data_IF_612592453530
#
_entry.id   IF_612592453530
#
_cell.length_a   1.000
_cell.length_b   1.000
_cell.length_c   1.000
_cell.angle_alpha   90.00
_cell.angle_beta   90.00
_cell.angle_gamma   90.00
#
_symmetry.space_group_name_H-M   'P 1'
#
loop_
_entity.id
_entity.type
_entity.pdbx_description
1 polymer ?
#
# COMPACT_ATOMS: atom_id res chain seq x y z
N UNK A 1 18.25 29.35 -3.15
CA UNK A 1 16.24 29.31 -3.24
C UNK A 1 16.10 28.27 -4.48
N UNK A 2 15.82 26.89 -3.71
CA UNK A 2 15.33 26.16 -4.82
C UNK A 2 13.71 26.72 -5.41
N UNK A 3 13.87 26.73 -7.11
CA UNK A 3 12.31 27.16 -7.44
C UNK A 3 11.07 26.36 -6.71
N UNK A 4 10.31 26.45 -5.88
CA UNK A 4 9.56 25.87 -5.51
C UNK A 4 8.64 25.06 -6.50
N UNK A 5 8.70 23.97 -6.54
CA UNK A 5 8.15 22.93 -7.85
C UNK A 5 6.67 22.96 -7.61
N UNK A 6 6.20 23.99 -7.77
CA UNK A 6 4.39 24.10 -7.70
C UNK A 6 3.78 22.54 -8.52
N UNK A 7 2.86 21.64 -8.02
CA UNK A 7 2.45 20.59 -8.77
C UNK A 7 0.93 20.87 -9.63
N UNK A 8 1.07 21.15 -11.07
CA UNK A 8 0.00 21.07 -11.49
C UNK A 8 -0.94 19.79 -11.59
N UNK A 9 -2.22 19.59 -9.95
CA UNK A 9 -2.48 18.69 -9.58
C UNK A 9 -3.37 17.96 -10.91
N UNK A 10 -3.98 19.20 -11.38
CA UNK A 10 -4.86 19.63 -12.20
C UNK A 10 -4.25 18.10 -13.29
N UNK A 11 -3.07 18.27 -14.07
CA UNK A 11 -2.43 16.91 -14.76
C UNK A 11 -1.54 16.36 -14.53
N UNK A 12 -1.03 15.85 -13.33
CA UNK A 12 -0.38 15.42 -12.76
C UNK A 12 -0.70 14.31 -11.11
N UNK A 13 -1.69 13.36 -11.64
CA UNK A 13 -2.58 12.70 -10.57
C UNK A 13 -1.56 12.07 -9.61
N UNK A 14 -0.16 11.99 -9.60
CA UNK A 14 0.65 11.19 -8.58
C UNK A 14 1.63 11.99 -8.60
N UNK A 15 2.21 12.23 -7.24
CA UNK A 15 3.49 12.55 -6.66
C UNK A 15 4.06 11.69 -5.64
N UNK A 16 5.96 11.79 -5.87
CA UNK A 16 6.43 11.25 -4.50
C UNK A 16 7.29 12.25 -3.50
N UNK A 17 6.98 11.92 -2.43
CA UNK A 17 8.10 13.27 -1.42
C UNK A 17 9.50 12.63 -1.19
N UNK A 18 10.18 14.02 -1.35
CA UNK A 18 11.51 13.60 -1.47
C UNK A 18 12.15 14.16 -0.55
N UNK A 19 11.77 13.63 1.15
CA UNK A 19 12.73 14.52 2.28
C UNK A 19 13.99 15.23 1.63
N UNK A 20 14.88 14.46 0.75
CA UNK A 20 16.31 15.68 1.04
C UNK A 20 15.97 16.77 -0.27
N UNK A 21 14.83 16.89 -0.78
CA UNK A 21 14.65 18.34 -1.60
C UNK A 21 13.25 18.76 -0.85
N UNK A 22 12.92 18.25 0.62
CA UNK A 22 11.80 18.99 0.99
C UNK A 22 10.60 19.23 -0.06
N UNK A 23 10.35 18.70 -0.78
CA UNK A 23 9.13 18.73 -1.86
C UNK A 23 8.56 17.38 -2.48
N UNK A 24 7.93 18.11 -2.72
CA UNK A 24 6.65 16.75 -3.80
C UNK A 24 7.35 16.33 -5.28
N UNK A 25 8.21 15.71 -5.75
CA UNK A 25 8.13 15.07 -6.83
C UNK A 25 7.11 14.85 -8.23
N UNK A 26 6.72 15.28 -8.98
CA UNK A 26 5.44 14.63 -9.88
C UNK A 26 6.09 13.58 -10.21
N UNK A 27 4.83 12.74 -10.34
CA UNK A 27 5.03 11.43 -11.14
C UNK A 27 4.25 11.89 -12.68
N UNK A 28 5.11 11.40 -14.13
CA UNK A 28 4.75 11.47 -14.82
C UNK A 28 4.29 10.11 -15.50
N UNK A 29 5.15 9.20 -15.64
CA UNK A 29 5.32 7.72 -15.60
C UNK A 29 4.12 7.12 -14.99
N UNK A 30 3.32 6.43 -15.10
CA UNK A 30 2.34 5.79 -13.90
C UNK A 30 2.28 4.92 -14.66
N UNK A 31 2.12 3.41 -13.67
CA UNK A 31 1.55 1.70 -14.18
C UNK A 31 0.39 1.90 -14.71
N UNK A 32 -0.05 1.34 -15.26
CA UNK A 32 -1.14 1.07 -16.29
C UNK A 32 -2.07 0.54 -15.76
N UNK A 33 -1.85 -0.01 -14.91
CA UNK A 33 -2.84 -1.63 -14.07
C UNK A 33 -3.86 -0.99 -13.57
N UNK A 34 -5.09 -1.65 -14.19
CA UNK A 34 -6.52 -1.34 -13.65
C UNK A 34 -6.75 -2.90 -12.54
N UNK A 35 -8.08 -2.64 -12.27
CA UNK A 35 -8.52 -3.48 -11.11
C UNK A 35 -8.88 -4.86 -11.70
N UNK A 36 -9.32 -4.97 -13.41
CA UNK A 36 -9.35 -6.38 -14.26
C UNK A 36 -7.89 -7.12 -14.21
N UNK A 37 -6.82 -6.44 -14.10
CA UNK A 37 -5.37 -7.08 -13.97
C UNK A 37 -5.37 -7.61 -12.62
N UNK A 38 -6.17 -7.57 -11.49
CA UNK A 38 -5.72 -7.99 -10.51
C UNK A 38 -6.59 -9.21 -9.90
N UNK A 39 -6.37 -10.74 -10.03
CA UNK A 39 -7.33 -11.41 -9.74
C UNK A 39 -6.81 -12.26 -8.38
N UNK A 40 -8.15 -12.72 -8.09
CA UNK A 40 -7.74 -13.19 -6.77
C UNK A 40 -8.36 -12.75 -5.84
N UNK A 41 -8.24 -11.19 -5.98
CA UNK A 41 -8.60 -10.37 -4.73
C UNK A 41 -9.98 -9.53 -4.86
N UNK A 42 -10.89 -10.09 -5.31
CA UNK A 42 -11.69 -9.16 -5.54
C UNK A 42 -12.94 -9.02 -4.20
N UNK A 43 -12.59 -9.34 -3.16
CA UNK A 43 -13.23 -9.02 -2.06
C UNK A 43 -12.43 -7.50 -1.55
N UNK A 44 -11.20 -7.43 -1.34
CA UNK A 44 -10.29 -6.53 -1.11
C UNK A 44 -10.86 -4.94 -2.32
N UNK A 45 -10.66 -5.41 -3.49
CA UNK A 45 -10.96 -4.68 -4.54
C UNK A 45 -12.74 -3.96 -4.30
N UNK A 46 -13.66 -4.77 -4.05
CA UNK A 46 -14.68 -4.16 -3.79
C UNK A 46 -14.98 -3.26 -2.34
N UNK A 47 -14.44 -3.88 -1.57
CA UNK A 47 -13.85 -2.92 0.05
C UNK A 47 -13.04 -1.60 -0.14
N UNK A 48 -12.06 -1.86 -0.89
CA UNK A 48 -11.35 -0.61 -1.25
C UNK A 48 -12.14 0.45 -2.72
N UNK A 49 -12.52 -0.08 -2.99
CA UNK A 49 -13.34 0.70 -4.14
C UNK A 49 -14.41 1.64 -3.16
N UNK A 50 -15.83 0.91 -2.57
CA UNK A 50 -16.43 0.83 -1.86
C UNK A 50 -16.17 2.75 -0.77
N UNK A 51 -14.99 1.84 -0.41
CA UNK A 51 -14.16 3.41 0.50
C UNK A 51 -13.69 4.51 -0.31
N UNK A 52 -13.05 4.51 -1.22
CA UNK A 52 -12.33 5.41 -2.03
C UNK A 52 -13.89 5.95 -2.54
N UNK A 53 -14.57 5.71 -3.02
CA UNK A 53 -15.91 6.31 -3.92
C UNK A 53 -16.41 7.00 -2.78
N UNK A 54 -16.60 6.35 -1.45
CA UNK A 54 -17.29 7.45 -0.73
C UNK A 54 -16.54 8.52 -0.18
N UNK A 55 -15.26 8.78 -0.27
CA UNK A 55 -14.04 9.24 0.55
C UNK A 55 -14.35 10.47 -1.17
N UNK A 56 -13.69 10.59 -1.99
CA UNK A 56 -14.39 11.01 -3.08
C UNK A 56 -15.89 11.79 -3.49
N UNK A 57 -16.87 11.49 -2.86
CA UNK A 57 -18.12 11.98 -3.07
C UNK A 57 -18.53 12.92 -1.09
N UNK A 58 -17.00 12.66 -0.49
CA UNK A 58 -17.43 13.93 0.60
C UNK A 58 -18.49 13.01 1.90
N UNK A 59 -18.08 11.77 2.03
CA UNK A 59 -18.69 11.26 3.40
C UNK A 59 -17.76 10.40 3.95
N UNK A 60 -18.03 9.86 5.13
CA UNK A 60 -17.30 9.66 6.10
C UNK A 60 -16.66 8.18 5.57
N UNK A 61 -15.55 8.04 5.72
CA UNK A 61 -14.15 6.98 5.36
C UNK A 61 -13.62 6.49 6.22
N UNK A 62 -12.53 5.63 6.16
CA UNK A 62 -11.58 5.16 6.86
C UNK A 62 -10.50 4.99 5.95
N UNK A 63 -9.23 5.29 7.16
CA UNK A 63 -7.99 5.08 6.86
C UNK A 63 -8.30 3.35 6.28
N UNK A 64 -7.15 3.05 6.08
CA UNK A 64 -6.90 1.33 5.18
C UNK A 64 -5.35 1.16 5.58
N UNK A 65 -5.50 -0.22 5.64
CA UNK A 65 -4.33 -0.71 6.06
C UNK A 65 -4.29 -2.12 4.93
N UNK A 66 -3.55 -2.54 4.55
CA UNK A 66 -3.37 -3.51 3.54
C UNK A 66 -2.22 -4.30 3.63
N UNK A 67 -2.16 -5.71 4.58
CA UNK A 67 -1.36 -6.50 4.70
C UNK A 67 -1.75 -8.12 4.34
N UNK A 68 -0.35 -8.53 4.64
CA UNK A 68 -0.17 -9.80 4.15
C UNK A 68 1.12 -10.07 3.03
N UNK A 69 0.81 -11.26 2.72
CA UNK A 69 1.61 -11.26 1.74
C UNK A 69 2.59 -10.57 0.59
N UNK A 70 3.92 -10.83 -0.09
CA UNK A 70 4.42 -10.10 -0.94
C UNK A 70 4.43 -10.56 -1.83
N UNK A 71 4.01 -9.43 -3.17
CA UNK A 71 3.30 -9.92 -4.51
C UNK A 71 2.23 -10.22 -4.68
N UNK A 72 1.18 -10.01 -3.41
CA UNK A 72 -0.44 -10.49 -3.54
C UNK A 72 -1.41 -9.53 -4.33
N UNK A 73 -0.57 -7.89 -4.86
CA UNK A 73 -1.12 -6.94 -4.90
C UNK A 73 -1.34 -5.50 -4.51
N UNK A 74 -1.23 -5.79 -3.12
CA UNK A 74 -1.38 -4.63 -2.18
C UNK A 74 -0.82 -3.17 -2.60
N UNK A 75 0.33 -3.25 -3.60
CA UNK A 75 0.52 -2.09 -3.61
C UNK A 75 -0.16 -1.72 -5.80
N UNK A 76 -0.31 -2.49 -6.11
CA UNK A 76 -0.98 -2.35 -7.44
C UNK A 76 -2.40 -2.09 -7.31
N UNK A 77 -2.91 -2.29 -6.33
CA UNK A 77 -4.17 -1.93 -5.94
C UNK A 77 -4.63 -0.51 -5.72
N UNK A 78 -3.83 0.30 -5.28
CA UNK A 78 -3.60 1.61 -5.08
C UNK A 78 -3.38 2.00 -6.49
N UNK A 79 -2.39 1.68 -6.92
CA UNK A 79 -2.38 2.38 -8.44
C UNK A 79 -3.55 2.32 -9.55
N UNK A 80 -4.41 1.12 -9.49
CA UNK A 80 -5.36 0.51 -9.73
C UNK A 80 -6.72 1.90 -9.52
N UNK A 81 -6.42 2.15 -8.14
CA UNK A 81 -7.40 3.23 -7.64
C UNK A 81 -7.28 4.72 -8.62
N UNK A 82 -5.98 4.85 -8.67
CA UNK A 82 -5.71 6.37 -8.99
C UNK A 82 -5.75 6.10 -10.53
N UNK A 83 -5.45 5.14 -11.26
CA UNK A 83 -6.21 5.19 -12.82
C UNK A 83 -7.49 5.32 -12.85
N UNK A 84 -8.24 4.38 -12.27
CA UNK A 84 -9.69 4.68 -11.96
C UNK A 84 -10.86 5.82 -11.83
N UNK A 85 -9.95 6.54 -11.07
CA UNK A 85 -10.10 7.64 -9.95
C UNK A 85 -9.80 9.42 -10.44
N UNK A 86 -8.56 8.93 -10.95
CA UNK A 86 -7.63 10.07 -11.45
C UNK A 86 -9.09 11.49 -12.44
N UNK A 87 -9.76 11.04 -12.87
CA UNK A 87 -10.78 12.08 -13.65
C UNK A 87 -12.17 12.46 -12.94
N UNK A 88 -11.94 11.20 -11.69
CA UNK A 88 -12.94 12.00 -10.59
C UNK A 88 -12.20 12.79 -9.56
N UNK A 89 -11.06 13.07 -10.00
CA UNK A 89 -10.51 13.94 -8.62
C UNK A 89 -9.51 13.42 -8.27
N UNK A 90 -8.98 11.72 -7.91
CA UNK A 90 -8.38 11.29 -7.07
C UNK A 90 -6.50 11.71 -7.39
N UNK A 91 -6.18 11.87 -6.42
CA UNK A 91 -4.47 11.75 -6.38
C UNK A 91 -3.85 11.18 -5.41
N UNK A 92 -2.96 10.67 -5.70
CA UNK A 92 -2.22 10.26 -4.51
C UNK A 92 -0.28 10.43 -4.45
N UNK A 93 -0.13 10.89 -3.03
CA UNK A 93 0.85 11.17 -2.85
C UNK A 93 1.97 9.79 -2.31
N UNK A 94 2.68 9.22 -2.95
CA UNK A 94 3.91 8.21 -2.18
C UNK A 94 4.89 8.72 -0.99
N UNK A 95 4.43 8.37 -0.16
CA UNK A 95 6.08 8.77 0.89
C UNK A 95 6.84 7.45 1.67
N UNK A 96 7.69 7.80 1.84
CA UNK A 96 8.62 6.28 1.94
C UNK A 96 8.30 6.57 3.55
N UNK A 97 8.96 5.23 4.14
CA UNK A 97 8.97 5.09 5.97
C UNK A 97 9.56 5.94 6.42
N UNK A 98 10.71 6.15 5.72
CA UNK A 98 11.83 7.26 6.29
C UNK A 98 11.45 8.77 6.40
N UNK A 99 10.57 8.93 5.51
CA UNK A 99 10.07 9.70 5.64
C UNK A 99 8.59 10.29 6.46
N UNK A 100 7.93 10.01 7.21
CA UNK A 100 7.25 10.00 7.69
C UNK A 100 6.66 11.02 8.63
N UNK A 101 8.13 11.75 8.79
CA UNK A 101 8.02 12.39 10.25
C UNK A 101 7.99 13.97 9.31
N UNK A 102 8.22 14.20 8.24
CA UNK A 102 7.60 14.94 7.40
C UNK A 102 5.54 15.11 6.72
N UNK A 103 5.09 14.19 7.19
CA UNK A 103 3.67 13.68 6.98
C UNK A 103 2.85 14.92 6.70
N UNK A 104 3.15 15.64 8.50
CA UNK A 104 2.33 17.04 8.55
C UNK A 104 2.53 17.92 7.54
N UNK A 105 3.59 18.49 7.28
CA UNK A 105 4.13 19.17 6.08
C UNK A 105 3.59 18.83 4.89
N UNK A 106 3.69 17.49 4.67
CA UNK A 106 2.87 16.69 3.23
C UNK A 106 1.47 17.11 3.15
N UNK A 107 0.26 17.13 4.41
CA UNK A 107 -0.54 17.22 4.71
C UNK A 107 -1.07 18.81 4.20
N UNK A 108 -0.31 19.36 5.14
CA UNK A 108 -0.67 21.07 4.95
C UNK A 108 -0.34 21.55 3.17
N UNK A 109 0.60 20.92 2.43
CA UNK A 109 0.84 21.67 1.15
C UNK A 109 -0.55 21.38 0.34
N UNK A 110 -1.00 20.61 0.80
CA UNK A 110 -2.80 19.57 -0.29
C UNK A 110 -3.65 19.67 0.67
N UNK A 111 -3.74 20.54 1.64
CA UNK A 111 -5.27 20.52 2.41
C UNK A 111 -6.36 21.14 1.78
N UNK A 112 -5.81 22.02 1.31
CA UNK A 112 -6.16 23.42 1.20
C UNK A 112 -6.65 23.10 -0.68
N UNK A 113 -6.41 22.26 -1.60
CA UNK A 113 -6.61 22.25 -2.77
C UNK A 113 -8.02 21.07 -3.44
N UNK A 114 -8.78 21.40 -4.21
CA UNK A 114 -9.87 21.21 -4.71
C UNK A 114 -9.97 18.99 -5.02
N UNK A 115 -8.74 18.26 -4.53
CA UNK A 115 -8.62 17.39 -4.70
C UNK A 115 -8.37 16.10 -3.63
N UNK A 116 -9.04 14.95 -4.18
CA UNK A 116 -8.83 14.15 -2.99
C UNK A 116 -8.18 13.66 -3.15
N UNK A 117 -6.69 12.88 -1.63
CA UNK A 117 -5.66 12.75 -1.91
C UNK A 117 -5.40 11.47 -1.08
N UNK A 118 -5.01 10.78 -1.50
CA UNK A 118 -4.51 9.49 -0.71
C UNK A 118 -3.07 9.35 -0.56
N UNK A 119 -2.85 9.78 0.77
CA UNK A 119 -1.40 9.52 0.96
C UNK A 119 -1.16 8.02 0.78
N UNK A 120 -0.25 7.18 0.59
CA UNK A 120 0.05 6.02 0.65
C UNK A 120 1.41 5.97 1.06
N UNK A 121 1.46 5.03 1.97
CA UNK A 121 2.50 4.35 2.49
C UNK A 121 3.39 2.76 2.21
N UNK A 122 4.11 3.03 0.82
CA UNK A 122 4.54 1.39 0.83
C UNK A 122 5.14 0.79 1.82
N UNK A 123 5.11 -0.76 2.48
CA UNK A 123 5.76 -1.86 3.53
C UNK A 123 5.93 -0.87 4.56
N UNK A 124 4.84 -0.31 5.26
CA UNK A 124 4.82 0.18 6.80
C UNK A 124 5.09 -1.20 8.16
N UNK A 125 5.96 -1.38 8.53
CA UNK A 125 6.41 -1.81 9.76
C UNK A 125 7.27 -0.42 10.39
N UNK A 126 7.04 -1.29 11.51
CA UNK A 126 7.96 -0.03 12.70
C UNK A 126 8.90 -0.77 13.56
N UNK A 127 10.06 -1.06 13.70
CA UNK A 127 11.28 -1.00 14.73
C UNK A 127 10.53 -0.95 16.05
N UNK A 128 11.66 -1.41 17.10
CA UNK A 128 11.92 -1.26 18.63
C UNK A 128 12.10 0.38 18.62
N UNK A 129 11.74 0.90 19.41
CA UNK A 129 12.85 2.97 19.52
C UNK A 129 12.19 3.85 18.15
N UNK A 130 11.49 2.74 16.84
CA UNK A 130 11.34 4.33 16.05
C UNK A 130 10.14 4.68 16.87
N UNK A 131 10.26 6.14 16.36
CA UNK A 131 8.99 6.98 16.73
C UNK A 131 8.51 7.63 15.53
N UNK A 132 8.62 7.31 14.26
CA UNK A 132 7.59 7.74 13.17
C UNK A 132 6.90 7.23 12.73
N UNK A 133 5.82 6.61 13.81
CA UNK A 133 4.94 6.57 13.94
C UNK A 133 3.80 7.43 14.74
N UNK A 134 4.40 8.57 15.55
CA UNK A 134 3.45 9.43 16.43
C UNK A 134 3.45 10.22 15.31
N UNK A 135 3.95 10.53 14.40
CA UNK A 135 3.54 11.67 12.82
C UNK A 135 2.33 11.60 12.47
N UNK A 136 2.01 10.03 12.13
CA UNK A 136 1.44 9.64 11.18
C UNK A 136 0.06 9.33 12.13
N UNK A 137 -0.01 8.96 13.54
CA UNK A 137 -1.10 8.84 14.40
C UNK A 137 -1.75 10.11 15.01
N UNK A 138 -0.69 11.28 14.48
CA UNK A 138 -1.06 12.97 14.72
C UNK A 138 -1.93 13.03 13.69
N UNK A 139 -1.91 12.91 12.29
CA UNK A 139 -2.62 13.07 11.40
C UNK A 139 -3.81 12.16 11.16
N UNK A 140 -3.63 11.58 11.67
CA UNK A 140 -4.85 10.73 11.70
C UNK A 140 -6.11 10.53 12.68
N UNK A 141 -5.43 11.06 13.93
CA UNK A 141 -6.40 11.79 14.93
C UNK A 141 -7.03 13.46 14.73
N UNK A 142 -5.83 13.82 13.92
CA UNK A 142 -6.12 15.50 14.60
C UNK A 142 -5.27 15.45 15.54
N UNK A 143 -5.00 16.86 15.18
CA UNK A 143 -4.44 17.77 17.00
C UNK A 143 -5.64 18.55 17.70
N UNK A 144 -5.38 20.29 17.24
CA UNK A 144 -5.29 20.80 18.25
C UNK A 144 -6.92 21.40 16.29
N UNK A 145 -6.16 21.08 15.24
CA UNK A 145 -6.46 20.86 14.01
C UNK A 145 -7.55 19.71 13.62
N UNK A 146 -8.28 19.62 12.99
CA UNK A 146 -9.34 18.56 12.91
C UNK A 146 -8.51 17.64 11.59
N UNK A 147 -8.61 16.51 11.78
CA UNK A 147 -8.27 15.49 10.09
C UNK A 147 -8.63 16.42 8.82
N UNK A 148 -7.95 16.73 7.55
CA UNK A 148 -8.58 17.46 7.00
C UNK A 148 -9.59 16.66 5.80
N UNK A 149 -10.78 16.85 5.26
CA UNK A 149 -11.44 16.12 5.28
C UNK A 149 -11.00 15.45 3.62
N UNK A 150 -10.16 16.21 3.03
CA UNK A 150 -9.68 15.60 1.78
C UNK A 150 -8.86 14.74 1.41
N UNK A 151 -8.47 14.39 2.39
CA UNK A 151 -7.06 13.36 2.71
C UNK A 151 -7.61 12.36 3.47
N UNK A 152 -6.71 10.87 2.86
CA UNK A 152 -7.01 9.59 3.41
C UNK A 152 -5.44 9.29 3.48
N UNK A 153 -5.01 7.91 4.27
CA UNK A 153 -3.91 7.33 4.67
C UNK A 153 -4.22 6.27 4.29
N UNK A 154 -3.44 5.45 3.06
CA UNK A 154 -3.22 4.12 2.84
C UNK A 154 -2.36 3.25 3.46
N UNK A 155 -2.01 2.72 3.80
CA UNK A 155 -0.39 2.18 3.83
C UNK A 155 -0.40 0.45 3.93
N UNK A 156 0.57 -0.30 2.47
CA UNK A 156 0.87 -1.43 2.58
C UNK A 156 1.55 -2.01 4.04
N UNK A 157 1.16 -3.51 4.15
CA UNK A 157 2.55 -3.93 5.26
C UNK A 157 2.56 -5.50 4.88
N UNK A 158 3.78 -5.85 5.17
CA UNK A 158 4.30 -7.22 4.60
C UNK A 158 3.46 -7.94 6.27
N UNK A 159 3.55 -7.22 7.35
CA UNK A 159 3.39 -7.85 8.46
C UNK A 159 1.69 -7.48 9.16
N UNK A 160 0.98 -8.62 9.18
CA UNK A 160 -0.36 -8.49 10.16
C UNK A 160 -0.57 -7.11 11.21
N UNK A 161 0.36 -7.19 11.80
CA UNK A 161 0.32 -6.15 13.27
C UNK A 161 1.74 -4.94 12.76
N UNK A 162 1.27 -3.88 12.70
CA UNK A 162 2.92 -3.00 12.33
C UNK A 162 4.01 -3.26 12.94
N UNK A 163 4.04 -3.87 14.18
CA UNK A 163 4.83 -4.26 14.95
C UNK A 163 5.28 -6.05 14.80
N UNK A 164 6.62 -6.10 15.40
CA UNK A 164 6.49 -7.86 15.54
C UNK A 164 6.14 -8.34 17.02
N UNK A 165 5.22 -9.04 16.78
CA UNK A 165 4.72 -9.98 17.82
C UNK A 165 5.88 -10.84 18.49
N UNK A 166 6.90 -10.28 19.73
CA UNK A 166 7.12 -11.34 20.46
C UNK A 166 6.56 -12.18 21.40
N UNK A 167 6.82 -13.39 20.56
CA UNK A 167 6.16 -14.37 21.79
C UNK A 167 6.60 -14.77 22.80
N UNK A 168 7.43 -13.68 23.43
CA UNK A 168 8.34 -14.44 24.84
C UNK A 168 7.83 -13.50 26.00
N UNK A 169 7.06 -12.29 25.59
CA UNK A 169 6.45 -11.50 26.67
C UNK A 169 5.46 -12.05 27.50
N UNK A 170 4.95 -13.18 27.62
CA UNK A 170 4.06 -13.48 28.31
C UNK A 170 4.61 -14.12 29.30
N UNK A 171 5.81 -14.57 29.91
CA UNK A 171 6.70 -15.60 30.48
C UNK A 171 7.16 -14.67 31.50
N UNK A 172 8.12 -13.21 31.31
CA UNK A 172 9.06 -12.73 32.49
C UNK A 172 8.31 -11.23 32.43
N UNK A 173 7.47 -11.24 33.88
CA UNK A 173 7.06 -10.09 34.73
C UNK A 173 8.09 -10.12 35.87
N UNK A 174 9.19 -9.54 35.65
CA UNK A 174 10.30 -8.92 36.39
C UNK A 174 10.81 -7.58 36.41
N UNK A 175 9.79 -6.70 36.81
CA UNK A 175 9.49 -5.25 36.88
C UNK A 175 11.28 -4.99 36.71
N UNK A 176 11.63 -4.65 36.20
CA UNK A 176 12.77 -3.43 35.93
C UNK A 176 11.92 -2.16 34.82
N UNK A 177 12.64 -1.02 35.49
CA UNK A 177 11.93 0.20 34.76
C UNK A 177 11.67 0.52 33.33
N UNK A 178 12.56 -0.49 32.34
CA UNK A 178 12.39 -0.57 31.39
C UNK A 178 11.25 -1.05 30.86
N UNK A 179 10.58 -2.64 30.86
CA UNK A 179 9.58 -3.14 30.92
C UNK A 179 8.50 -1.91 30.92
N UNK A 180 8.39 -1.00 31.77
CA UNK A 180 6.87 -0.35 31.60
C UNK A 180 7.03 0.58 30.44
N UNK A 181 8.22 1.13 29.92
CA UNK A 181 8.42 1.94 28.76
C UNK A 181 8.55 1.13 27.42
N UNK A 182 8.43 0.14 27.81
CA UNK A 182 8.22 -1.30 26.26
C UNK A 182 6.70 -1.54 26.20
N UNK A 183 6.47 -1.31 27.63
CA UNK A 183 4.07 -1.73 27.68
C UNK A 183 3.90 0.27 26.57
N UNK A 184 4.06 0.45 27.47
CA UNK A 184 3.78 2.29 26.79
C UNK A 184 4.09 1.90 25.17
N UNK A 185 5.25 1.77 24.84
CA UNK A 185 5.35 2.07 23.39
C UNK A 185 4.66 0.69 22.12
N UNK A 186 4.75 -0.37 22.84
CA UNK A 186 3.67 -1.35 22.42
C UNK A 186 2.10 -0.87 22.26
N UNK A 187 1.81 -0.31 23.22
CA UNK A 187 0.11 0.50 23.45
C UNK A 187 -0.48 1.58 22.39
N UNK A 188 1.06 2.41 22.50
CA UNK A 188 0.83 3.40 21.62
C UNK A 188 0.83 2.61 19.58
N UNK A 189 1.63 1.74 19.83
CA UNK A 189 1.87 1.60 18.31
C UNK A 189 0.41 0.55 17.95
N UNK A 190 0.03 -0.10 18.85
CA UNK A 190 -1.50 -1.01 18.64
C UNK A 190 -2.13 0.21 18.72
N UNK A 191 -2.39 1.51 19.19
CA UNK A 191 -3.38 2.70 18.70
C UNK A 191 -3.71 3.03 17.82
N UNK A 192 -1.71 3.50 17.00
CA UNK A 192 -1.63 3.59 15.74
C UNK A 192 -2.81 2.29 14.44
N UNK A 193 -2.82 1.20 15.10
CA UNK A 193 -2.81 0.34 14.11
C UNK A 193 -4.59 0.28 14.16
N UNK A 194 -5.33 0.43 15.06
CA UNK A 194 -6.78 0.73 15.15
C UNK A 194 -7.60 2.04 14.51
N UNK A 195 -6.27 2.57 14.12
CA UNK A 195 -6.78 4.14 13.31
C UNK A 195 -7.29 3.67 11.68
N UNK A 196 -6.81 2.67 11.75
CA UNK A 196 -7.02 2.16 10.17
C UNK A 196 -8.20 1.50 9.99
N UNK A 197 -9.36 2.05 10.23
CA UNK A 197 -11.19 1.49 10.14
C UNK A 197 -11.06 0.19 8.62
N UNK A 198 -9.91 0.38 7.74
CA UNK A 198 -10.06 -0.39 6.95
C UNK A 198 -8.99 -1.24 6.83
N UNK A 199 -9.49 -2.55 7.28
CA UNK A 199 -7.78 -3.37 7.27
C UNK A 199 -8.50 -5.13 5.65
N UNK A 200 -7.75 -4.96 4.94
CA UNK A 200 -7.27 -5.66 3.90
C UNK A 200 -6.18 -6.55 4.03
N UNK A 201 -6.87 -8.28 4.10
CA UNK A 201 -5.99 -9.22 4.02
C UNK A 201 -6.01 -9.81 2.89
N UNK A 202 -4.00 -10.03 2.75
CA UNK A 202 -3.79 -10.26 1.29
C UNK A 202 -2.93 -11.78 1.52
N UNK A 203 -3.66 -12.79 1.23
CA UNK A 203 -2.80 -14.32 1.71
C UNK A 203 -2.24 -14.58 0.38
N UNK A 204 -1.18 -15.92 0.89
CA UNK A 204 -0.47 -16.31 -0.68
C UNK A 204 -1.41 -16.67 -1.19
N UNK A 205 -0.89 -16.92 -2.75
CA UNK A 205 -1.73 -17.37 -3.43
C UNK A 205 -1.34 -18.98 -4.18
N UNK A 206 -2.65 -19.48 -4.04
CA UNK A 206 -2.67 -20.67 -4.34
C UNK A 206 -1.82 -21.10 -5.72
N UNK A 207 -2.33 -22.63 -5.79
CA UNK A 207 -1.27 -23.54 -7.62
C UNK A 207 -2.72 -22.72 -8.59
N UNK A 208 -4.28 -23.07 -8.18
CA UNK A 208 -4.88 -22.53 -9.07
C UNK A 208 -4.93 -20.94 -9.21
N UNK A 209 -5.09 -20.37 -8.48
CA UNK A 209 -5.12 -18.61 -9.16
C UNK A 209 -3.73 -18.35 -9.47
N UNK A 210 -2.48 -19.13 -9.00
CA UNK A 210 -1.17 -18.67 -9.37
C UNK A 210 -1.49 -18.80 -11.23
N UNK A 211 -2.57 -20.23 -11.73
CA UNK A 211 -2.11 -20.38 -12.88
C UNK A 211 -3.30 -19.85 -13.53
N UNK A 212 -4.47 -19.40 -13.21
CA UNK A 212 -5.23 -18.09 -13.64
C UNK A 212 -4.62 -17.10 -13.65
N UNK A 213 -3.54 -16.42 -13.13
CA UNK A 213 -2.72 -15.63 -13.54
C UNK A 213 -1.81 -15.70 -14.51
N UNK A 214 -0.95 -16.80 -14.86
CA UNK A 214 -0.23 -17.34 -15.70
C UNK A 214 -0.98 -17.49 -17.48
N UNK A 215 -2.38 -17.79 -17.12
CA UNK A 215 -3.37 -18.00 -18.32
C UNK A 215 -3.53 -16.58 -18.75
N UNK A 216 -4.13 -15.62 -17.93
CA UNK A 216 -4.35 -14.09 -17.76
C UNK A 216 -3.11 -13.53 -18.62
N UNK A 217 -1.88 -13.88 -18.34
CA UNK A 217 -0.63 -13.30 -19.15
C UNK A 217 -0.66 -13.72 -20.01
N UNK A 218 -0.67 -15.36 -20.89
CA UNK A 218 -0.04 -15.96 -22.06
C UNK A 218 -1.76 -15.98 -22.36
N UNK A 219 -2.74 -15.17 -22.57
CA UNK A 219 -3.99 -15.35 -23.27
C UNK A 219 -3.96 -15.54 -25.01
N UNK A 220 -2.72 -15.68 -25.48
CA UNK A 220 -2.86 -15.61 -26.95
C UNK A 220 -1.95 -17.39 -27.28
N UNK A 221 -1.39 -17.74 -26.18
CA UNK A 221 -0.88 -18.95 -25.63
C UNK A 221 -2.27 -20.31 -26.77
N UNK A 222 -2.09 -21.17 -27.42
CA UNK A 222 -2.99 -22.23 -27.75
C UNK A 222 -3.00 -23.23 -26.70
N UNK A 223 -4.30 -24.01 -26.45
CA UNK A 223 -4.52 -24.58 -25.63
C UNK A 223 -3.47 -26.34 -25.66
N UNK A 224 -3.33 -26.29 -26.83
CA UNK A 224 -2.51 -27.94 -26.69
C UNK A 224 -1.04 -27.32 -26.01
N UNK A 225 -0.55 -26.03 -25.42
CA UNK A 225 0.77 -25.18 -25.12
C UNK A 225 0.55 -25.14 -23.50
N UNK A 226 -0.45 -25.06 -23.06
CA UNK A 226 -0.82 -24.86 -22.13
C UNK A 226 -0.23 -25.66 -20.56
N UNK A 227 -0.59 -26.88 -20.66
CA UNK A 227 0.15 -28.01 -19.79
C UNK A 227 1.73 -27.38 -20.06
N UNK A 228 2.29 -27.50 -20.80
CA UNK A 228 3.52 -26.93 -20.70
C UNK A 228 3.84 -25.98 -20.34
N UNK A 229 3.32 -24.56 -20.60
CA UNK A 229 3.62 -23.28 -20.00
C UNK A 229 3.23 -23.40 -18.65
N UNK A 230 2.34 -23.84 -18.34
CA UNK A 230 2.04 -24.59 -16.56
C UNK A 230 2.90 -24.42 -15.75
N UNK A 231 3.30 -25.86 -15.95
CA UNK A 231 4.35 -26.73 -15.90
C UNK A 231 6.17 -25.70 -15.54
N UNK A 232 6.05 -25.04 -16.44
CA UNK A 232 6.97 -24.36 -16.32
C UNK A 232 7.06 -23.32 -15.67
N UNK A 233 5.71 -22.37 -15.75
CA UNK A 233 5.56 -21.21 -14.81
C UNK A 233 5.78 -21.80 -12.90
N UNK A 234 4.81 -23.22 -12.91
CA UNK A 234 5.34 -23.49 -11.81
C UNK A 234 6.49 -23.48 -11.22
N UNK A 235 7.19 -24.29 -12.15
CA UNK A 235 8.80 -24.26 -11.75
C UNK A 235 9.56 -22.96 -11.47
N UNK A 236 8.99 -21.93 -12.62
CA UNK A 236 9.98 -20.86 -12.27
C UNK A 236 9.53 -20.45 -10.93
N UNK A 237 8.01 -20.47 -10.57
CA UNK A 237 7.65 -19.47 -9.41
C UNK A 237 8.59 -20.64 -8.18
N UNK A 238 8.71 -21.84 -7.75
CA UNK A 238 9.49 -22.69 -7.33
C UNK A 238 10.86 -21.89 -7.07
N UNK A 239 11.63 -21.94 -8.28
CA UNK A 239 13.10 -21.32 -7.87
C UNK A 239 13.14 -19.78 -7.47
N UNK A 240 11.99 -19.08 -7.42
CA UNK A 240 11.87 -17.62 -6.97
C UNK A 240 11.49 -17.76 -5.76
N UNK A 241 10.97 -18.78 -4.66
CA UNK A 241 10.85 -18.63 -3.81
C UNK A 241 9.02 -18.29 -3.44
N UNK A 242 8.57 -18.77 -4.15
CA UNK A 242 7.06 -19.17 -4.29
C UNK A 242 5.83 -18.69 -5.27
N UNK A 243 4.81 -18.60 -4.94
CA UNK A 243 4.06 -18.26 -6.31
C UNK A 243 3.33 -16.78 -5.48
N UNK A 244 3.75 -16.05 -6.36
CA UNK A 244 3.44 -14.58 -6.44
C UNK A 244 2.34 -13.67 -7.67
N UNK A 245 1.59 -12.96 -7.85
CA UNK A 245 1.58 -11.98 -8.76
C UNK A 245 2.90 -11.51 -9.46
N UNK A 246 3.65 -11.40 -8.63
CA UNK A 246 5.00 -10.65 -8.99
C UNK A 246 5.60 -11.63 -10.02
N UNK A 247 6.08 -12.97 -9.44
CA UNK A 247 6.61 -14.31 -9.70
C UNK A 247 5.67 -14.82 -11.45
N UNK A 248 4.38 -14.31 -11.44
CA UNK A 248 3.70 -14.78 -12.78
C UNK A 248 4.38 -13.24 -13.57
N UNK A 249 4.04 -12.40 -13.58
CA UNK A 249 5.06 -10.96 -14.31
C UNK A 249 6.05 -11.29 -14.24
N UNK A 250 6.99 -11.48 -13.46
CA UNK A 250 8.49 -11.89 -14.19
C UNK A 250 8.82 -13.18 -14.65
N UNK A 251 7.89 -14.60 -14.94
CA UNK A 251 8.08 -15.46 -15.91
C UNK A 251 7.14 -14.97 -17.19
N UNK A 252 6.46 -14.13 -17.24
CA UNK A 252 6.46 -13.34 -18.64
C UNK A 252 6.87 -12.94 -19.14
N UNK A 253 7.95 -12.39 -18.57
CA UNK A 253 8.97 -11.28 -18.90
C UNK A 253 10.09 -11.90 -19.58
N UNK A 254 10.42 -13.16 -18.72
CA UNK A 254 11.43 -14.16 -19.13
C UNK A 254 11.03 -14.90 -20.66
N UNK A 255 9.37 -15.36 -20.67
CA UNK A 255 9.08 -16.58 -21.39
C UNK A 255 7.96 -15.95 -22.34
N UNK A 256 7.81 -15.07 -22.72
CA UNK A 256 6.69 -14.25 -23.72
C UNK A 256 7.41 -14.11 -24.99
N UNK A 257 6.67 -15.20 -25.64
CA UNK A 257 7.37 -15.31 -27.00
C UNK A 257 7.81 -16.96 -26.67
N UNK A 258 8.00 -17.30 -26.41
CA UNK A 258 8.29 -19.27 -26.18
C UNK A 258 7.38 -20.25 -26.71
N UNK A 259 6.69 -19.73 -26.37
CA UNK A 259 4.84 -20.57 -26.39
C UNK A 259 4.18 -20.44 -27.41
#
# INVERSE_FOLDING_TARGET
MASEVTIDWQHIPAAIWRTRSGALRPVSNIDSIRFADLLGIDRQIAAIKKNTERFIAGRPTNNALLWGARGTGKSSIIKALLNEYRARGLRVIEVEKSDMLDLPEIVDSVRDQPFHYIIYCDDLSFDEGESTYKAMKSVMEGSIELPPDNILIYATSNRRHLLPEYMDDNDQSRVSKTEIHHGEAVEEKISLSDRFGLWLSFYPIDQPGYLDMIDALFDTVPEENREALHKEAIRFALAKGGRSGRAARQFFNACSGDF
#
